data_IF_341938148361
#
_entry.id   IF_341938148361
#
_cell.length_a   1.000
_cell.length_b   1.000
_cell.length_c   1.000
_cell.angle_alpha   90.00
_cell.angle_beta   90.00
_cell.angle_gamma   90.00
#
_symmetry.space_group_name_H-M   'P 1'
#
loop_
_entity.id
_entity.type
_entity.pdbx_description
1 polymer ?
#
# COMPACT_ATOMS: atom_id res chain seq x y z
N UNK A 1 14.20 19.68 16.73
CA UNK A 1 14.18 18.91 16.02
C UNK A 1 12.44 17.70 16.35
N UNK A 2 11.19 18.26 15.96
CA UNK A 2 10.56 17.24 16.67
C UNK A 2 10.14 15.99 15.78
N UNK A 3 11.06 14.66 16.36
CA UNK A 3 10.41 13.44 15.71
C UNK A 3 9.07 13.02 15.48
N UNK A 4 9.12 13.58 14.04
CA UNK A 4 7.79 13.32 13.47
C UNK A 4 8.09 12.19 12.89
N UNK A 5 7.33 11.26 14.00
CA UNK A 5 7.71 9.64 13.38
C UNK A 5 5.99 9.48 12.88
N UNK A 6 6.21 9.07 11.59
CA UNK A 6 5.37 8.50 10.71
C UNK A 6 4.05 8.53 10.89
N UNK A 7 2.94 9.13 10.54
CA UNK A 7 1.52 8.21 10.82
C UNK A 7 0.86 7.60 10.17
N UNK A 8 -0.15 6.39 10.69
CA UNK A 8 -0.56 5.60 10.11
C UNK A 8 -1.49 6.15 8.50
N UNK A 9 -1.80 7.34 8.95
CA UNK A 9 -2.07 7.69 7.45
C UNK A 9 -1.06 8.00 6.74
N UNK A 10 -0.11 8.38 6.64
CA UNK A 10 1.02 9.00 5.96
C UNK A 10 1.47 7.71 5.23
N UNK A 11 1.64 6.72 5.80
CA UNK A 11 2.09 5.32 5.25
C UNK A 11 0.56 5.02 4.45
N UNK A 12 -0.64 5.08 4.74
CA UNK A 12 -1.71 4.40 4.20
C UNK A 12 -1.80 5.55 2.57
N UNK A 13 -1.37 6.61 2.67
CA UNK A 13 -1.27 7.86 1.61
C UNK A 13 -0.42 7.20 0.73
N UNK A 14 0.97 7.00 1.40
CA UNK A 14 2.04 6.82 0.83
C UNK A 14 1.98 4.90 -0.54
N UNK A 15 0.99 4.30 0.52
CA UNK A 15 1.00 3.35 -0.24
C UNK A 15 -0.09 3.44 -1.22
N UNK A 16 -1.10 4.12 -1.38
CA UNK A 16 -2.32 4.41 -2.22
C UNK A 16 -1.47 5.28 -3.22
N UNK A 17 -0.62 6.20 -3.39
CA UNK A 17 0.19 7.06 -4.54
C UNK A 17 0.83 5.66 -5.10
N UNK A 18 1.66 4.77 -4.51
CA UNK A 18 2.17 3.59 -5.29
C UNK A 18 1.59 3.00 -6.39
N UNK A 19 0.37 2.59 -5.31
CA UNK A 19 -0.70 1.69 -5.97
C UNK A 19 -1.49 2.83 -7.35
N UNK A 20 -1.36 3.70 -7.54
CA UNK A 20 -2.10 4.73 -8.71
C UNK A 20 -0.40 4.64 -9.72
N UNK A 21 0.57 4.84 -9.63
CA UNK A 21 1.62 4.46 -10.25
C UNK A 21 1.83 3.54 -10.58
N UNK A 22 1.64 2.18 -10.23
CA UNK A 22 2.05 1.25 -10.57
C UNK A 22 0.90 0.88 -11.43
N UNK A 23 -0.87 1.38 -11.88
CA UNK A 23 -1.36 1.46 -12.39
C UNK A 23 -1.09 1.86 -13.35
N UNK A 24 -0.79 3.43 -13.59
CA UNK A 24 -0.64 4.13 -14.84
C UNK A 24 0.77 3.30 -15.30
N UNK A 25 1.95 2.69 -14.81
CA UNK A 25 2.79 1.58 -15.27
C UNK A 25 2.62 0.66 -16.18
N UNK A 26 1.48 0.21 -15.50
CA UNK A 26 0.70 -0.99 -16.37
C UNK A 26 -0.14 -0.75 -17.98
N UNK A 27 -0.64 0.58 -17.44
CA UNK A 27 -1.32 1.43 -18.54
C UNK A 27 -0.68 0.96 -19.77
N UNK A 28 0.96 1.74 -19.43
CA UNK A 28 2.18 2.27 -20.21
C UNK A 28 2.53 0.63 -20.79
N UNK A 29 2.34 -0.17 -20.39
CA UNK A 29 3.07 -1.71 -20.81
C UNK A 29 4.54 -1.64 -20.36
N UNK A 30 4.65 -0.83 -19.12
CA UNK A 30 6.44 -0.73 -18.11
C UNK A 30 6.39 -1.55 -16.97
N UNK A 31 6.18 -3.00 -17.63
CA UNK A 31 5.87 -3.71 -16.16
C UNK A 31 7.17 -3.50 -14.87
N UNK A 32 8.31 -3.36 -15.14
CA UNK A 32 9.59 -2.96 -14.10
C UNK A 32 9.20 -2.05 -13.58
N UNK A 33 8.60 -0.55 -13.58
CA UNK A 33 8.07 0.25 -13.00
C UNK A 33 7.30 0.09 -12.30
N UNK A 34 6.35 -1.00 -12.61
CA UNK A 34 4.85 -1.61 -12.08
C UNK A 34 5.69 -2.23 -11.25
N UNK A 35 6.31 -2.98 -10.91
CA UNK A 35 6.82 -3.58 -10.30
C UNK A 35 7.46 -2.92 -9.09
N UNK A 36 8.17 -1.86 -9.15
CA UNK A 36 9.37 -1.49 -8.22
C UNK A 36 7.68 -0.52 -7.63
N UNK A 37 6.64 -0.16 -7.78
CA UNK A 37 5.33 0.80 -7.38
C UNK A 37 5.25 -0.68 -6.07
N UNK A 38 4.57 -1.50 -6.52
CA UNK A 38 3.84 -2.60 -5.87
C UNK A 38 4.40 -3.23 -4.97
N UNK A 39 6.06 -3.00 -4.73
CA UNK A 39 6.93 -3.19 -4.07
C UNK A 39 6.86 -2.07 -2.80
N UNK A 40 7.03 -0.60 -3.27
CA UNK A 40 7.08 0.17 -2.51
C UNK A 40 4.97 0.22 -1.51
N UNK A 41 4.33 -0.12 -2.49
CA UNK A 41 3.05 0.00 -2.00
C UNK A 41 2.92 -1.09 -0.55
N UNK A 42 3.88 -1.94 -0.95
CA UNK A 42 3.43 -3.50 -0.37
C UNK A 42 4.19 -2.98 1.27
N UNK A 43 5.31 -2.12 0.86
CA UNK A 43 6.32 -1.50 2.14
C UNK A 43 5.28 -0.70 3.03
N UNK A 44 4.87 0.11 2.53
CA UNK A 44 3.71 1.48 2.95
C UNK A 44 2.61 0.32 3.92
N UNK A 45 2.06 -0.70 2.94
CA UNK A 45 1.06 -1.43 4.04
C UNK A 45 1.42 -1.81 5.09
N UNK A 46 2.72 -2.74 4.84
CA UNK A 46 3.18 -3.58 6.24
C UNK A 46 3.46 -2.63 7.28
N UNK A 47 3.71 -1.14 6.76
CA UNK A 47 4.27 -0.35 8.19
C UNK A 47 2.89 0.21 8.83
N UNK A 48 1.97 0.52 7.64
CA UNK A 48 0.63 0.80 8.51
C UNK A 48 -0.01 0.11 9.10
N UNK A 49 0.07 -1.10 9.01
CA UNK A 49 -0.27 -2.21 9.30
C UNK A 49 0.15 -2.67 11.19
N UNK A 50 1.71 -2.52 10.59
CA UNK A 50 2.13 -2.35 12.51
C UNK A 50 1.94 -1.52 13.00
N UNK A 51 1.41 -0.36 12.62
CA UNK A 51 1.51 1.41 12.93
C UNK A 51 -0.34 0.94 14.10
N UNK A 52 -1.19 0.27 13.09
CA UNK A 52 -2.34 0.01 13.48
C UNK A 52 -2.37 -0.71 14.62
N UNK A 53 -1.64 -1.76 14.79
CA UNK A 53 -1.48 -3.23 15.50
C UNK A 53 -1.16 -2.40 16.76
N UNK A 54 0.23 -2.09 16.55
CA UNK A 54 0.92 -1.22 17.89
C UNK A 54 0.01 0.05 18.64
N UNK A 55 -1.18 0.85 17.80
CA UNK A 55 -1.77 1.83 18.67
C UNK A 55 -3.45 1.03 18.43
N UNK A 56 -3.08 0.36 19.65
CA UNK A 56 -4.74 -0.08 20.21
C UNK A 56 -5.29 1.10 20.71
N UNK A 57 -6.08 1.98 19.92
CA UNK A 57 -7.11 2.91 20.33
C UNK A 57 -8.00 2.23 19.57
N UNK A 58 -8.83 1.83 20.38
CA UNK A 58 -10.31 0.44 20.20
C UNK A 58 -11.13 1.01 19.34
N UNK A 59 -11.58 2.66 18.92
CA UNK A 59 -12.32 3.57 18.50
C UNK A 59 -12.49 4.13 17.21
N UNK A 60 -10.74 4.02 16.89
CA UNK A 60 -10.77 4.45 15.28
C UNK A 60 -10.03 3.34 14.66
N UNK A 61 -9.93 2.14 14.98
CA UNK A 61 -9.36 0.79 14.22
C UNK A 61 -10.61 0.34 13.16
N UNK A 62 -11.66 0.82 13.18
CA UNK A 62 -12.73 0.01 12.45
C UNK A 62 -12.49 0.34 10.64
N UNK A 63 -12.57 2.06 10.67
CA UNK A 63 -12.25 2.38 9.77
C UNK A 63 -10.93 2.51 8.61
N UNK A 64 -10.07 2.51 9.97
CA UNK A 64 -8.66 2.46 9.42
C UNK A 64 -8.47 1.00 8.86
N UNK A 65 -9.11 -0.11 9.55
CA UNK A 65 -8.89 -1.59 9.11
C UNK A 65 -9.19 -1.55 8.11
N UNK A 66 -11.01 -1.12 7.90
CA UNK A 66 -11.32 -1.45 6.47
C UNK A 66 -10.34 -0.91 5.42
N UNK A 67 -10.04 0.08 5.51
CA UNK A 67 -8.90 0.87 4.34
C UNK A 67 -7.71 0.19 4.20
N UNK A 68 -6.90 -0.16 5.32
CA UNK A 68 -6.03 -1.45 5.15
C UNK A 68 -6.28 -2.60 4.49
N UNK A 69 -7.03 -3.07 4.71
CA UNK A 69 -7.76 -4.52 4.10
C UNK A 69 -8.11 -4.29 2.42
N UNK A 70 -8.62 -3.32 2.06
CA UNK A 70 -8.94 -2.75 0.85
C UNK A 70 -7.55 -2.58 0.15
N UNK A 71 -6.55 -1.77 0.80
CA UNK A 71 -5.87 -1.41 -0.03
C UNK A 71 -4.32 -3.36 -0.46
N UNK A 72 -4.63 -4.00 0.83
CA UNK A 72 -3.99 -5.31 0.69
C UNK A 72 -4.80 -5.63 -0.29
N UNK A 73 -5.76 -5.78 -0.47
CA UNK A 73 -6.61 -6.89 -1.13
C UNK A 73 -6.60 -5.75 -2.78
N UNK A 74 -6.20 -4.55 -3.08
CA UNK A 74 -6.21 -4.12 -4.21
C UNK A 74 -4.37 -4.32 -5.01
N UNK A 75 -3.64 -4.19 -3.71
CA UNK A 75 -2.21 -5.02 -3.68
C UNK A 75 -1.99 -6.43 -4.39
N UNK A 76 -3.00 -7.54 -4.01
CA UNK A 76 -3.34 -8.63 -4.18
C UNK A 76 -3.80 -9.58 -5.37
N UNK A 77 -4.45 -8.01 -6.08
CA UNK A 77 -5.14 -7.72 -7.47
C UNK A 77 -3.71 -7.52 -8.63
N UNK A 78 -3.56 -6.65 -8.16
CA UNK A 78 -2.23 -6.18 -9.11
C UNK A 78 -1.26 -7.32 -9.37
N UNK A 79 -0.79 -8.09 -7.97
CA UNK A 79 0.22 -9.30 -8.19
C UNK A 79 -0.37 -10.04 -9.36
N UNK A 80 -1.80 -10.60 -9.10
CA UNK A 80 -2.25 -11.41 -10.11
C UNK A 80 -1.96 -10.96 -11.34
N UNK A 81 -2.18 -9.82 -11.87
CA UNK A 81 -2.47 -8.92 -12.78
C UNK A 81 -0.62 -9.29 -13.56
N UNK A 82 0.42 -9.07 -12.37
CA UNK A 82 1.58 -8.94 -12.79
C UNK A 82 2.60 -10.21 -13.05
N UNK A 83 1.86 -11.29 -12.36
CA UNK A 83 2.33 -12.77 -12.71
C UNK A 83 1.46 -13.61 -14.21
N UNK A 84 0.24 -12.70 -14.75
CA UNK A 84 -0.38 -13.24 -15.80
C UNK A 84 0.33 -12.63 -17.25
N UNK A 85 0.71 -11.10 -17.16
CA UNK A 85 1.78 -11.05 -18.00
C UNK A 85 3.29 -11.08 -18.00
N UNK A 86 3.45 -11.23 -16.90
CA UNK A 86 5.23 -11.71 -16.76
C UNK A 86 5.35 -13.37 -16.50
N UNK A 87 4.34 -14.04 -16.82
CA UNK A 87 4.92 -15.64 -16.50
C UNK A 87 5.37 -16.39 -17.49
#
# INVERSE_FOLDING_TARGET
>A
MTNEGWSCRDEVGLATGCLEEAEIHLSQKNGYEALIELSLAEHHLRQAQCLVTCRQDELIIGERQLRLKALICRLGWFWRIVRRIYA
#
